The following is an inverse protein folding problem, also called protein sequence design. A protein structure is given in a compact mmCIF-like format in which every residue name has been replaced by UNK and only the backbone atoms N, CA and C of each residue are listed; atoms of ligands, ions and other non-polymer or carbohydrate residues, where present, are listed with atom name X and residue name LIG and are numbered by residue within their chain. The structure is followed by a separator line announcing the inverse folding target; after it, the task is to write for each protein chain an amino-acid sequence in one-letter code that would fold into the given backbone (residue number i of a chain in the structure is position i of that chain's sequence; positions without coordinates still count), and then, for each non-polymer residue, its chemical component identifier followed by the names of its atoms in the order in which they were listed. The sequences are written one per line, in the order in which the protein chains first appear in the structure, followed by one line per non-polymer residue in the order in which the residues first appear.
data_IF_412794381629
#
_entry.id   IF_412794381629
#
_cell.length_a   1.000
_cell.length_b   1.000
_cell.length_c   1.000
_cell.angle_alpha   90.00
_cell.angle_beta   90.00
_cell.angle_gamma   90.00
#
_symmetry.space_group_name_H-M   'P 1'
#
loop_
_entity.id
_entity.type
_entity.pdbx_description
1 polymer ?
#
# COMPACT_ATOMS: atom_id res chain seq x y z
N UNK A 1 20.55 17.61 4.21
CA UNK A 1 20.16 16.46 4.67
C UNK A 1 18.44 16.62 5.87
N UNK A 2 17.83 15.81 5.77
CA UNK A 2 16.55 15.96 6.64
C UNK A 2 16.29 14.62 7.23
N UNK A 3 15.63 14.84 8.40
CA UNK A 3 14.94 13.36 9.27
C UNK A 3 14.13 13.91 9.71
N UNK A 4 13.29 12.80 9.02
CA UNK A 4 12.22 12.68 9.64
C UNK A 4 11.36 11.52 10.38
N UNK A 5 10.55 11.59 11.57
CA UNK A 5 10.04 10.36 12.01
C UNK A 5 8.63 9.94 12.26
N UNK A 6 8.25 8.48 12.28
CA UNK A 6 7.02 8.60 11.75
C UNK A 6 6.43 8.85 12.84
N UNK A 7 5.32 9.44 12.48
CA UNK A 7 4.25 9.73 13.72
C UNK A 7 2.88 9.90 12.95
N UNK A 8 1.94 8.81 13.66
CA UNK A 8 0.66 8.52 13.31
C UNK A 8 -0.21 9.59 13.22
N UNK A 9 -0.09 10.70 13.97
CA UNK A 9 -0.22 11.78 13.87
C UNK A 9 -0.52 12.16 12.92
N UNK A 10 0.50 12.48 12.00
CA UNK A 10 0.36 13.07 10.76
C UNK A 10 0.40 12.00 9.66
N UNK A 11 -0.43 11.19 9.70
CA UNK A 11 -1.59 10.17 9.04
C UNK A 11 -2.92 10.87 8.54
N UNK A 12 -3.22 10.78 7.25
CA UNK A 12 -4.66 11.47 6.62
C UNK A 12 -4.93 10.65 5.78
N UNK A 13 -6.84 10.73 6.10
CA UNK A 13 -7.38 10.20 4.61
C UNK A 13 -7.07 11.37 3.64
N UNK A 14 -6.78 10.55 2.75
CA UNK A 14 -6.76 11.56 1.17
C UNK A 14 -8.24 11.55 0.60
N UNK A 15 -8.86 12.17 0.76
CA UNK A 15 -10.11 12.46 -0.20
C UNK A 15 -10.28 12.19 -1.37
N UNK A 16 -8.83 12.44 -1.95
CA UNK A 16 -8.57 12.49 -3.70
C UNK A 16 -8.66 10.73 -4.30
N UNK A 17 -8.11 10.26 -3.23
CA UNK A 17 -7.80 8.47 -3.30
C UNK A 17 -8.90 7.51 -2.91
N UNK A 18 -9.64 8.52 -2.49
CA UNK A 18 -11.10 7.58 -2.09
C UNK A 18 -11.77 6.50 -2.94
N UNK A 19 -11.45 6.51 -4.62
CA UNK A 19 -11.74 5.35 -5.65
C UNK A 19 -10.91 4.43 -5.67
N UNK A 20 -9.81 4.67 -4.85
CA UNK A 20 -8.30 3.45 -4.82
C UNK A 20 -8.75 2.95 -3.82
N UNK A 21 -9.31 3.16 -2.93
CA UNK A 21 -9.17 2.63 -1.53
C UNK A 21 -10.34 1.88 -1.22
N UNK A 22 -10.29 0.82 -0.47
CA UNK A 22 -12.11 -0.03 -0.17
C UNK A 22 -11.66 -0.01 1.79
N UNK A 23 -12.34 0.86 2.59
CA UNK A 23 -12.70 0.86 4.01
C UNK A 23 -11.92 1.93 3.83
N UNK A 24 -11.14 1.96 5.21
CA UNK A 24 -10.63 3.49 6.11
C UNK A 24 -8.90 3.05 5.62
N UNK A 25 -8.35 3.94 5.13
CA UNK A 25 -7.17 4.06 4.56
C UNK A 25 -6.27 5.24 5.19
N UNK A 26 -5.47 5.82 6.41
CA UNK A 26 -4.63 6.72 6.12
C UNK A 26 -3.15 6.80 5.75
N UNK A 27 -2.98 7.56 4.86
CA UNK A 27 -1.66 8.17 4.33
C UNK A 27 -0.24 8.94 5.44
N UNK A 28 0.75 8.63 5.83
CA UNK A 28 1.70 9.45 5.99
C UNK A 28 2.82 10.00 5.23
N UNK A 29 3.05 11.02 4.00
CA UNK A 29 4.13 10.89 3.44
C UNK A 29 5.77 11.16 4.38
N UNK A 30 6.45 10.11 4.46
CA UNK A 30 7.67 10.31 4.87
C UNK A 30 9.02 11.30 4.06
N UNK A 31 8.62 10.95 2.53
CA UNK A 31 10.10 11.53 2.10
C UNK A 31 9.10 11.52 0.17
N UNK A 32 9.03 12.53 0.08
CA UNK A 32 8.03 13.48 -0.87
C UNK A 32 9.23 14.29 -2.11
N UNK A 33 8.84 14.94 -2.89
CA UNK A 33 9.38 15.56 -3.78
C UNK A 33 10.37 16.66 -3.31
N UNK A 34 9.93 17.49 -2.54
CA UNK A 34 10.57 18.57 -1.43
C UNK A 34 12.28 17.97 -0.90
N UNK A 35 11.94 16.88 -0.78
CA UNK A 35 13.40 16.57 -0.30
C UNK A 35 14.08 15.59 -0.84
N UNK A 36 13.65 14.50 -2.25
CA UNK A 36 14.30 13.82 -2.87
C UNK A 36 13.51 13.94 -4.46
N UNK A 37 14.83 13.63 -5.33
CA UNK A 37 14.59 13.70 -6.68
C UNK A 37 13.88 12.82 -7.50
N UNK A 38 14.08 11.57 -6.63
CA UNK A 38 13.39 10.41 -7.38
C UNK A 38 12.76 9.45 -6.20
N UNK A 39 12.78 9.34 -4.96
CA UNK A 39 12.10 8.54 -4.11
C UNK A 39 10.84 9.39 -3.45
N UNK A 40 9.83 8.03 -3.65
CA UNK A 40 8.82 8.77 -2.44
C UNK A 40 8.77 7.02 -1.48
N UNK A 41 8.55 8.05 -0.28
CA UNK A 41 8.51 7.12 1.02
C UNK A 41 7.15 7.51 1.47
N UNK A 42 6.05 6.41 1.60
CA UNK A 42 4.58 6.44 2.04
C UNK A 42 4.42 5.84 3.26
N UNK A 43 4.37 5.91 4.37
CA UNK A 43 3.48 5.05 5.31
C UNK A 43 2.23 4.57 4.95
N UNK A 44 1.56 3.96 5.43
CA UNK A 44 -0.03 3.87 5.09
C UNK A 44 -0.40 3.13 6.22
N UNK A 45 -1.72 3.62 6.48
CA UNK A 45 -2.05 2.71 7.71
C UNK A 45 -3.42 2.07 7.33
N UNK A 46 -3.88 0.77 7.58
CA UNK A 46 -4.73 0.04 6.82
C UNK A 46 -5.53 -0.40 8.78
N UNK A 47 -6.92 -0.16 7.83
CA UNK A 47 -7.73 -0.93 9.26
C UNK A 47 -8.17 -1.82 9.28
N UNK A 48 -8.41 -3.19 10.05
CA UNK A 48 -9.14 -4.18 9.51
C UNK A 48 -9.91 -4.40 8.26
N UNK A 49 -9.52 -5.05 7.35
CA UNK A 49 -10.57 -5.59 6.28
C UNK A 49 -10.36 -4.14 5.16
N UNK A 50 -9.41 -3.30 5.51
CA UNK A 50 -9.15 -1.70 4.45
C UNK A 50 -8.01 -2.71 3.41
N UNK A 51 -8.09 -2.15 2.34
CA UNK A 51 -7.51 -2.52 1.01
C UNK A 51 -7.35 -1.34 0.28
N UNK A 52 -6.12 -1.12 -0.78
CA UNK A 52 -6.28 -1.05 -1.98
C UNK A 52 -7.05 -1.61 -3.21
N UNK A 53 -7.61 -0.86 -4.42
CA UNK A 53 -7.73 -1.44 -5.50
C UNK A 53 -6.51 -2.57 -5.88
N UNK A 54 -6.87 -3.10 -7.07
CA UNK A 54 -6.05 -3.40 -8.03
C UNK A 54 -5.28 -2.25 -8.31
N UNK A 55 -3.88 -2.30 -8.40
CA UNK A 55 -3.05 -1.60 -9.29
C UNK A 55 -2.03 -1.60 -10.20
N UNK A 56 -1.23 -1.13 -10.99
CA UNK A 56 -0.01 -1.43 -10.95
C UNK A 56 1.37 -0.02 -11.43
N UNK A 57 2.55 0.03 -10.94
CA UNK A 57 3.48 0.67 -10.82
C UNK A 57 3.88 0.23 -12.32
N UNK A 58 4.88 1.61 -12.64
CA UNK A 58 5.66 1.80 -13.83
C UNK A 58 6.94 1.59 -13.16
N UNK A 59 7.46 1.37 -11.66
CA UNK A 59 8.65 1.05 -10.97
C UNK A 59 8.43 0.55 -10.22
N UNK A 60 9.00 -0.93 -9.73
CA UNK A 60 8.92 -1.81 -8.95
C UNK A 60 8.80 -1.05 -7.72
N UNK A 61 8.23 -1.66 -6.63
CA UNK A 61 7.46 -1.05 -5.46
C UNK A 61 8.41 -1.71 -4.35
N UNK A 62 8.73 -1.49 -3.25
CA UNK A 62 9.11 -2.59 -1.72
C UNK A 62 8.33 -1.98 -1.03
N UNK A 63 7.38 -2.73 -0.23
CA UNK A 63 6.57 -2.81 0.82
C UNK A 63 7.39 -3.29 1.90
N UNK A 64 7.54 -2.55 3.16
CA UNK A 64 7.92 -2.97 4.47
C UNK A 64 7.23 -3.10 5.57
N UNK A 65 6.09 -4.40 5.80
CA UNK A 65 5.66 -4.33 6.56
C UNK A 65 5.90 -4.12 8.36
N UNK A 66 5.64 -3.15 8.69
CA UNK A 66 6.39 -2.72 10.21
C UNK A 66 5.25 -2.89 11.06
N UNK A 67 3.71 -3.21 10.98
CA UNK A 67 3.20 -3.56 12.23
C UNK A 67 1.82 -3.99 12.01
N UNK A 68 1.37 -4.98 12.45
CA UNK A 68 0.02 -5.90 11.95
C UNK A 68 0.36 -6.94 11.21
N UNK A 69 -1.41 -7.54 10.59
CA UNK A 69 -0.94 -8.85 9.94
C UNK A 69 -2.11 -7.94 8.27
N UNK A 70 -1.29 -8.05 6.66
CA UNK A 70 -1.68 -7.66 5.85
C UNK A 70 -1.86 -8.78 5.42
N UNK A 71 -2.48 -8.54 3.36
CA UNK A 71 -2.49 -9.46 2.60
C UNK A 71 -1.59 -8.85 1.59
N UNK A 72 -0.90 -9.52 0.50
CA UNK A 72 -0.69 -9.14 -0.48
C UNK A 72 -0.47 -9.39 -2.08
N UNK A 73 -1.24 -8.94 -2.87
CA UNK A 73 -2.36 -10.12 -3.71
C UNK A 73 -2.08 -9.86 -5.28
N UNK A 74 -1.60 -10.75 -6.34
CA UNK A 74 -2.01 -10.71 -7.54
C UNK A 74 -3.32 -11.45 -8.14
N UNK A 75 -3.44 -11.32 -9.34
CA UNK A 75 -4.36 -12.45 -9.83
C UNK A 75 -4.36 -13.74 -9.26
N UNK A 76 -2.83 -14.19 -9.56
CA UNK A 76 -2.65 -15.57 -9.37
C UNK A 76 -2.20 -15.89 -8.02
N UNK A 77 -1.54 -15.32 -7.33
CA UNK A 77 -1.37 -15.34 -5.91
C UNK A 77 -1.42 -14.06 -4.50
N UNK A 78 -1.31 -15.21 -3.59
CA UNK A 78 -2.23 -14.22 -2.46
C UNK A 78 -1.38 -14.88 -1.04
N UNK A 79 -0.19 -13.59 -0.44
CA UNK A 79 0.31 -13.98 0.78
C UNK A 79 -0.13 -13.18 1.68
N UNK A 80 -0.53 -14.02 2.77
CA UNK A 80 -0.48 -13.27 4.57
C UNK A 80 0.85 -12.68 4.69
N UNK A 81 1.08 -10.96 4.93
CA UNK A 81 2.36 -10.62 5.62
C UNK A 81 2.17 -10.19 6.80
N UNK A 82 3.45 -10.22 7.75
CA UNK A 82 3.44 -9.90 8.98
C UNK A 82 4.50 -8.77 9.07
N UNK A 83 4.61 -7.96 10.51
CA UNK A 83 5.50 -6.99 10.34
C UNK A 83 6.95 -7.55 10.35
N UNK A 84 7.86 -7.00 9.80
CA UNK A 84 9.40 -7.21 9.25
C UNK A 84 9.23 -8.47 7.86
N UNK A 85 8.14 -8.57 7.01
CA UNK A 85 8.07 -8.89 6.12
C UNK A 85 8.59 -7.85 5.11
N UNK A 86 9.25 -8.22 3.92
CA UNK A 86 10.02 -7.52 2.77
C UNK A 86 8.87 -7.82 1.68
N UNK A 87 8.39 -7.32 0.97
CA UNK A 87 7.56 -7.66 -0.38
C UNK A 87 8.15 -6.63 -1.67
N UNK A 88 8.74 -7.51 -2.63
CA UNK A 88 9.32 -6.63 -4.20
C UNK A 88 8.28 -7.22 -5.27
N UNK A 89 7.48 -6.23 -5.44
CA UNK A 89 6.70 -5.98 -6.31
C UNK A 89 7.25 -5.33 -8.07
N UNK A 90 7.60 -6.21 -8.68
CA UNK A 90 8.28 -5.74 -10.53
C UNK A 90 7.43 -4.81 -10.41
N UNK A 91 7.72 -3.57 -11.47
CA UNK A 91 7.29 -2.58 -12.33
C UNK A 91 6.61 -3.40 -13.12
N UNK A 92 5.28 -2.93 -13.20
CA UNK A 92 4.18 -3.60 -14.39
C UNK A 92 3.23 -4.60 -13.68
N UNK A 93 3.24 -5.13 -12.20
CA UNK A 93 2.27 -6.62 -11.75
C UNK A 93 1.62 -5.66 -11.14
N UNK A 94 0.22 -6.27 -11.71
CA UNK A 94 -1.11 -5.70 -10.88
C UNK A 94 -1.71 -6.48 -9.80
N UNK A 95 -1.51 -5.68 -9.23
CA UNK A 95 -1.78 -6.24 -7.50
C UNK A 95 -2.20 -5.17 -6.64
N UNK A 96 -2.90 -6.14 -5.51
CA UNK A 96 -3.15 -5.14 -4.34
C UNK A 96 -2.55 -5.09 -3.04
N UNK A 97 -2.86 -4.50 -1.62
CA UNK A 97 -2.37 -5.38 -0.80
C UNK A 97 -3.64 -4.37 0.42
N UNK A 98 -3.67 -4.63 1.36
CA UNK A 98 -3.98 -4.33 2.34
C UNK A 98 -3.83 -5.28 3.64
N UNK A 99 -5.01 -4.66 5.11
CA UNK A 99 -5.23 -5.39 5.91
C UNK A 99 -6.19 -6.68 6.14
N UNK A 100 -5.71 -7.68 7.43
CA UNK A 100 -6.73 -8.82 6.91
C UNK A 100 -7.88 -8.52 7.60
N UNK A 101 -8.71 -9.27 7.52
CA UNK A 101 -10.15 -8.93 7.76
C UNK A 101 -10.24 -8.53 9.80
N UNK A 102 -9.93 -9.08 10.18
CA UNK A 102 -9.31 -8.50 11.94
C UNK A 102 -8.28 -7.62 12.53
N UNK A 103 -7.43 -7.60 11.49
CA UNK A 103 -6.31 -6.77 12.07
C UNK A 103 -6.06 -5.51 11.32
N UNK A 104 -5.27 -4.75 12.33
CA UNK A 104 -5.43 -3.61 11.46
C UNK A 104 -3.26 -3.92 10.62
N UNK A 105 -3.17 -3.09 9.93
CA UNK A 105 -1.72 -3.17 9.24
C UNK A 105 -0.96 -1.81 8.99
N UNK A 106 0.20 -1.72 8.96
CA UNK A 106 0.85 -0.54 8.47
C UNK A 106 2.12 -1.11 7.76
N UNK A 107 2.35 -0.36 6.51
CA UNK A 107 3.83 -0.90 5.52
C UNK A 107 3.79 0.58 5.35
N UNK A 108 5.69 0.67 4.90
CA UNK A 108 6.12 1.84 4.35
C UNK A 108 6.29 1.05 2.93
N UNK A 109 5.54 2.03 1.92
CA UNK A 109 6.10 1.92 0.55
C UNK A 109 7.15 2.41 -0.06
N UNK A 110 8.34 1.83 -0.53
CA UNK A 110 9.17 2.93 -0.95
C UNK A 110 9.08 2.27 -2.63
N UNK A 111 9.28 3.31 -3.35
CA UNK A 111 9.55 3.22 -5.24
C UNK A 111 9.81 4.63 -5.53
N UNK A 112 10.39 4.42 -7.19
CA UNK A 112 10.97 5.79 -7.29
C UNK A 112 9.46 6.14 -8.05
N UNK A 113 9.08 8.04 -7.69
CA UNK A 113 8.33 8.55 -7.93
C UNK A 113 7.92 8.01 -9.87
N UNK A 114 6.69 8.32 -10.49
CA UNK A 114 6.50 7.60 -11.38
C UNK A 114 4.61 7.82 -11.69
N UNK A 115 4.24 6.81 -12.07
CA UNK A 115 2.80 6.65 -12.56
C UNK A 115 2.08 5.76 -11.86
N UNK A 116 1.09 5.24 -11.62
CA UNK A 116 0.14 4.40 -11.02
C UNK A 116 -0.80 4.02 -11.77
N UNK A 117 -1.03 2.86 -12.35
CA UNK A 117 -2.40 2.51 -13.18
C UNK A 117 -3.51 1.78 -12.40
N UNK A 118 -4.45 2.45 -12.17
CA UNK A 118 -5.46 1.55 -11.21
C UNK A 118 -6.88 0.79 -12.08
N UNK A 119 -7.04 0.20 -11.16
CA UNK A 119 -8.42 -0.68 -11.68
C UNK A 119 -9.55 -0.11 -10.70
N UNK A 120 -9.98 0.35 -11.00
CA UNK A 120 -11.36 1.01 -10.15
C UNK A 120 -12.63 0.17 -10.38
N UNK A 121 -12.64 -0.42 -11.18
CA UNK A 121 -13.93 -1.66 -10.91
C UNK A 121 -12.99 -2.77 -10.45
N UNK A 122 -14.15 -3.42 -9.87
CA UNK A 122 -13.30 -4.81 -9.27
C UNK A 122 -13.76 -6.43 -9.89
N UNK A 123 -12.77 -6.24 -10.96
CA UNK A 123 -13.03 -7.10 -12.04
C UNK A 123 -12.60 -8.73 -11.98
N UNK A 124 -12.63 -9.62 -12.13
CA UNK A 124 -12.27 -10.74 -11.94
C UNK A 124 -11.50 -11.21 -10.68
N UNK A 125 -11.28 -10.24 -9.56
CA UNK A 125 -10.77 -10.57 -8.32
C UNK A 125 -11.28 -11.16 -6.98
N UNK A 126 -12.45 -11.11 -7.48
CA UNK A 126 -13.60 -11.21 -5.99
C UNK A 126 -13.58 -12.01 -5.36
N UNK A 127 -12.80 -13.54 -5.45
CA UNK A 127 -12.27 -14.39 -4.58
C UNK A 127 -10.85 -14.51 -3.56
N UNK A 128 -10.33 -12.82 -4.60
CA UNK A 128 -9.01 -12.64 -4.22
C UNK A 128 -9.49 -11.57 -2.96
N UNK A 129 -9.92 -10.83 -2.87
CA UNK A 129 -9.84 -9.51 -1.65
C UNK A 129 -10.05 -9.97 -0.84
N UNK A 130 -10.67 -10.38 0.19
CA UNK A 130 -11.25 -10.14 1.84
C UNK A 130 -10.68 -11.14 2.40
N UNK A 131 -10.17 -12.70 1.89
CA UNK A 131 -10.06 -13.53 2.17
C UNK A 131 -8.61 -13.91 2.33
N UNK A 132 -8.64 -14.41 3.58
CA UNK A 132 -7.32 -15.00 3.87
C UNK A 132 -6.49 -16.44 3.59
#
# INVERSE_FOLDING_TARGET
MKINRINRKNAKYDQSRANYFVGEVNTEPLVTEDVSSELDLLNVYFDPGARTRPHSHRQDQVLMIIEGRGIVATETEKHTVTSGDIITIPAGTWHWHGATPHDAMTHISVMKRGQTDWMVEDKNWGSNYSEE
#
